data_IF_255149290596
#
_entry.id   IF_255149290596
#
_cell.length_a   1.000
_cell.length_b   1.000
_cell.length_c   1.000
_cell.angle_alpha   90.00
_cell.angle_beta   90.00
_cell.angle_gamma   90.00
#
_symmetry.space_group_name_H-M   'P 1'
#
loop_
_entity.id
_entity.type
_entity.pdbx_description
1 polymer ?
#
# COMPACT_ATOMS: atom_id res chain seq x y z
N UNK A 1 1.20 -9.04 -16.06
CA UNK A 1 2.69 -8.61 -15.81
C UNK A 1 2.38 -7.82 -17.27
N UNK A 2 2.90 -8.49 -18.11
CA UNK A 2 3.04 -8.30 -19.58
C UNK A 2 2.20 -6.77 -20.51
N UNK A 3 0.96 -6.90 -20.05
CA UNK A 3 -0.43 -6.01 -20.30
C UNK A 3 -0.42 -4.67 -19.68
N UNK A 4 0.13 -4.96 -18.20
CA UNK A 4 0.07 -4.09 -17.57
C UNK A 4 1.06 -2.94 -17.45
N UNK A 5 2.57 -3.49 -18.37
CA UNK A 5 3.68 -2.83 -18.46
C UNK A 5 3.79 -2.09 -19.97
N UNK A 6 2.94 -3.33 -20.59
CA UNK A 6 2.73 -2.47 -22.08
C UNK A 6 1.91 -0.96 -21.78
N UNK A 7 0.51 -1.18 -21.45
CA UNK A 7 -0.05 -0.38 -20.84
C UNK A 7 0.74 1.28 -20.56
N UNK A 8 1.41 1.13 -19.55
CA UNK A 8 2.08 1.94 -18.50
C UNK A 8 3.53 2.66 -20.12
N UNK A 9 4.04 1.56 -20.63
CA UNK A 9 4.69 2.14 -21.68
C UNK A 9 4.13 2.91 -22.89
N UNK A 10 2.68 2.81 -23.04
CA UNK A 10 1.79 2.76 -24.00
C UNK A 10 1.43 4.83 -23.30
N UNK A 11 1.00 4.99 -22.17
CA UNK A 11 0.55 5.56 -21.58
C UNK A 11 1.95 6.60 -21.50
N UNK A 12 2.55 6.03 -21.49
CA UNK A 12 3.92 7.08 -20.92
C UNK A 12 4.99 7.65 -22.15
N UNK A 13 5.15 7.02 -23.21
CA UNK A 13 5.64 7.18 -24.37
C UNK A 13 5.12 8.01 -25.60
N UNK A 14 3.63 7.51 -25.64
CA UNK A 14 2.65 8.15 -26.62
C UNK A 14 2.77 10.04 -26.41
N UNK A 15 2.71 10.42 -26.05
CA UNK A 15 2.75 11.74 -25.59
C UNK A 15 4.11 12.29 -25.51
N UNK A 16 5.28 11.52 -25.62
CA UNK A 16 6.31 12.05 -25.78
C UNK A 16 7.01 11.96 -27.49
N UNK A 17 6.30 10.97 -27.88
CA UNK A 17 6.06 10.62 -29.56
C UNK A 17 5.53 11.71 -30.06
N UNK A 18 3.99 12.37 -29.56
CA UNK A 18 3.43 12.87 -30.86
C UNK A 18 3.95 14.72 -30.71
N UNK A 19 4.74 15.12 -29.01
CA UNK A 19 5.09 16.12 -28.78
C UNK A 19 6.56 16.02 -29.66
N UNK A 20 7.51 15.21 -30.30
CA UNK A 20 8.68 14.84 -30.86
C UNK A 20 8.16 15.25 -32.42
N UNK A 21 7.40 14.71 -32.75
CA UNK A 21 6.55 15.34 -34.21
C UNK A 21 6.04 16.00 -34.14
N UNK A 22 5.51 16.91 -33.72
CA UNK A 22 5.04 18.00 -33.16
C UNK A 22 5.79 19.57 -33.70
N UNK A 23 6.87 19.15 -32.67
CA UNK A 23 8.20 19.80 -32.36
C UNK A 23 8.97 19.83 -34.00
N UNK A 24 9.03 18.53 -34.31
CA UNK A 24 9.70 18.51 -36.02
C UNK A 24 8.77 19.55 -37.33
N UNK A 25 7.66 19.07 -37.14
CA UNK A 25 6.87 19.67 -38.15
C UNK A 25 7.02 21.42 -37.65
N UNK A 26 7.06 21.83 -36.71
CA UNK A 26 6.62 22.95 -35.95
C UNK A 26 8.13 24.14 -36.15
N UNK A 27 9.67 23.71 -36.03
CA UNK A 27 10.65 23.73 -36.04
C UNK A 27 10.94 25.20 -36.30
N UNK A 28 10.47 25.62 -38.22
CA UNK A 28 10.85 26.36 -38.70
C UNK A 28 9.77 27.66 -38.63
N UNK A 29 8.67 27.84 -38.16
CA UNK A 29 7.94 28.20 -37.55
C UNK A 29 7.72 29.88 -36.80
N UNK A 30 7.97 30.84 -36.58
CA UNK A 30 7.73 31.81 -35.90
C UNK A 30 7.19 31.64 -35.00
N UNK A 31 7.02 31.69 -33.46
CA UNK A 31 6.52 31.14 -32.38
C UNK A 31 6.66 32.29 -31.74
N UNK A 32 5.22 33.01 -30.99
CA UNK A 32 4.74 33.59 -30.01
C UNK A 32 5.55 33.27 -28.70
N UNK A 33 5.92 34.01 -27.59
CA UNK A 33 6.27 33.34 -26.59
C UNK A 33 5.21 33.16 -25.98
N UNK A 34 3.97 33.11 -25.71
CA UNK A 34 3.01 31.97 -25.17
C UNK A 34 3.28 30.22 -25.62
N UNK A 35 3.09 30.51 -27.00
CA UNK A 35 3.41 28.93 -27.83
C UNK A 35 4.92 28.63 -27.21
N UNK A 36 5.89 29.27 -27.20
CA UNK A 36 7.18 28.46 -26.53
C UNK A 36 7.01 27.82 -25.12
N UNK A 37 6.15 29.10 -24.62
CA UNK A 37 6.13 28.61 -22.78
C UNK A 37 5.09 27.31 -22.74
N UNK A 38 4.00 27.13 -23.86
CA UNK A 38 3.30 25.91 -23.58
C UNK A 38 3.96 24.75 -24.04
N UNK A 39 4.95 25.20 -25.11
CA UNK A 39 5.77 23.82 -25.78
C UNK A 39 7.12 22.74 -24.64
N UNK A 40 7.52 24.37 -24.33
CA UNK A 40 8.17 23.81 -22.95
C UNK A 40 7.35 23.07 -21.86
N UNK A 41 6.34 23.45 -21.62
CA UNK A 41 5.46 22.98 -20.25
C UNK A 41 5.41 21.28 -20.63
N UNK A 42 5.00 21.56 -22.15
CA UNK A 42 4.43 20.65 -22.53
C UNK A 42 5.50 19.21 -22.87
N UNK A 43 7.08 19.62 -22.99
CA UNK A 43 7.77 19.18 -22.73
C UNK A 43 8.62 18.56 -21.49
N UNK A 44 8.73 19.74 -20.70
CA UNK A 44 8.62 19.29 -19.46
C UNK A 44 7.80 18.14 -18.61
N UNK A 45 6.63 18.41 -18.94
CA UNK A 45 5.41 17.52 -18.34
C UNK A 45 5.64 15.88 -19.07
N UNK A 46 5.74 15.49 -20.19
CA UNK A 46 6.58 14.88 -21.34
C UNK A 46 7.54 14.14 -20.99
N UNK A 47 8.46 14.67 -20.53
CA UNK A 47 9.90 14.00 -20.04
C UNK A 47 9.68 13.39 -18.88
N UNK A 48 8.79 14.24 -17.72
CA UNK A 48 8.59 13.84 -16.03
C UNK A 48 7.69 12.54 -16.42
N UNK A 49 6.90 12.13 -17.06
CA UNK A 49 6.43 11.04 -17.59
C UNK A 49 7.00 10.02 -17.90
N UNK A 50 7.93 10.48 -18.39
CA UNK A 50 8.71 9.38 -18.83
C UNK A 50 9.70 8.57 -17.93
N UNK A 51 10.42 9.66 -16.90
CA UNK A 51 11.35 9.54 -15.59
C UNK A 51 9.97 8.39 -14.51
N UNK A 52 8.89 8.56 -14.66
CA UNK A 52 7.49 8.04 -13.41
C UNK A 52 7.68 6.63 -14.21
N UNK A 53 7.97 6.49 -15.72
CA UNK A 53 7.49 5.63 -15.95
C UNK A 53 9.03 4.17 -15.62
N UNK A 54 9.95 4.78 -15.68
CA UNK A 54 10.90 3.84 -14.99
C UNK A 54 10.61 3.29 -13.75
N UNK A 55 10.73 4.38 -13.08
CA UNK A 55 10.52 4.58 -11.82
C UNK A 55 9.16 3.19 -11.34
N UNK A 56 7.87 3.52 -12.45
CA UNK A 56 6.43 2.66 -12.23
C UNK A 56 7.30 1.32 -12.54
N UNK A 57 7.94 0.95 -13.55
CA UNK A 57 8.06 -0.33 -14.00
C UNK A 57 8.79 -1.05 -13.39
N UNK A 58 9.66 -0.67 -12.78
CA UNK A 58 10.40 -0.77 -11.41
C UNK A 58 9.50 -1.91 -10.46
N UNK A 59 8.46 -0.79 -9.62
CA UNK A 59 7.53 -1.15 -8.91
C UNK A 59 6.49 -2.10 -9.24
N UNK A 60 6.45 -2.19 -10.54
CA UNK A 60 5.36 -3.36 -11.40
C UNK A 60 6.51 -4.62 -11.43
N UNK A 61 7.04 -4.59 -11.76
CA UNK A 61 8.45 -5.66 -11.30
C UNK A 61 8.35 -6.59 -10.35
N UNK A 62 8.79 -5.10 -9.31
CA UNK A 62 8.55 -5.70 -7.86
C UNK A 62 7.51 -6.26 -7.33
N UNK A 63 6.12 -5.52 -7.77
CA UNK A 63 4.96 -6.57 -7.21
C UNK A 63 4.49 -7.59 -8.25
N UNK A 64 4.96 -7.62 -9.29
CA UNK A 64 4.83 -8.54 -10.06
C UNK A 64 5.28 -10.09 -9.97
N UNK A 65 5.77 -9.78 -9.26
CA UNK A 65 7.26 -10.79 -9.18
C UNK A 65 6.97 -11.54 -7.73
N UNK A 66 6.27 -13.13 -8.00
CA UNK A 66 5.95 -14.10 -7.56
C UNK A 66 6.77 -14.49 -6.21
N UNK A 67 8.15 -14.35 -6.29
CA UNK A 67 8.46 -14.43 -4.89
C UNK A 67 8.48 -13.10 -4.29
N UNK A 68 8.70 -11.59 -4.70
CA UNK A 68 7.95 -10.42 -3.57
C UNK A 68 6.14 -11.07 -3.07
N UNK A 69 6.14 -11.10 -4.18
CA UNK A 69 4.08 -11.37 -3.58
C UNK A 69 4.65 -12.73 -2.36
N UNK A 70 5.55 -13.38 -2.30
CA UNK A 70 5.44 -14.75 -1.66
C UNK A 70 6.03 -14.38 -0.02
N UNK A 71 7.10 -13.45 -0.56
CA UNK A 71 7.34 -12.49 0.99
C UNK A 71 6.55 -11.53 1.71
N UNK A 72 5.54 -10.87 0.89
CA UNK A 72 4.54 -10.17 1.36
C UNK A 72 3.71 -10.94 2.00
N UNK A 73 3.10 -11.50 1.51
CA UNK A 73 1.88 -12.88 2.42
C UNK A 73 2.55 -13.23 2.83
N UNK A 74 4.18 -13.74 3.47
CA UNK A 74 4.51 -14.52 4.48
C UNK A 74 4.75 -13.22 5.77
N UNK A 75 4.87 -11.61 5.57
CA UNK A 75 5.18 -10.88 6.33
C UNK A 75 3.37 -10.27 6.85
N UNK A 76 2.23 -10.33 5.47
CA UNK A 76 1.24 -9.97 6.18
C UNK A 76 0.67 -11.33 7.22
N UNK A 77 1.01 -12.44 6.92
CA UNK A 77 0.12 -13.53 7.42
C UNK A 77 0.99 -13.91 9.08
N UNK A 78 2.13 -13.35 8.82
CA UNK A 78 3.07 -13.26 10.54
C UNK A 78 2.44 -11.90 11.10
N UNK A 79 2.58 -10.77 11.03
CA UNK A 79 1.75 -9.51 11.25
C UNK A 79 0.45 -10.08 12.11
N UNK A 80 -0.69 -10.60 10.79
CA UNK A 80 -1.72 -10.97 11.32
C UNK A 80 -1.82 -12.03 12.82
N UNK A 81 -1.14 -13.23 12.17
CA UNK A 81 -0.28 -14.15 13.43
C UNK A 81 0.03 -13.52 14.46
N UNK A 82 1.00 -12.51 14.58
CA UNK A 82 1.76 -11.85 16.41
C UNK A 82 0.05 -11.24 16.52
N UNK A 83 -0.84 -10.39 16.06
CA UNK A 83 -2.05 -9.96 16.33
C UNK A 83 -2.90 -10.96 17.11
N UNK A 84 -3.17 -12.26 16.65
CA UNK A 84 -3.96 -13.21 16.53
C UNK A 84 -3.35 -13.55 18.42
N UNK A 85 -2.03 -13.90 18.62
CA UNK A 85 -1.32 -14.42 19.86
C UNK A 85 -1.60 -13.23 20.52
N UNK A 86 -1.85 -11.95 20.64
CA UNK A 86 -1.72 -10.82 21.35
C UNK A 86 -3.31 -10.76 22.16
N UNK A 87 -4.27 -11.16 21.06
CA UNK A 87 -5.09 -10.82 21.76
C UNK A 87 -5.91 -12.36 22.30
N UNK A 88 -5.45 -13.24 22.09
CA UNK A 88 -5.77 -14.25 22.62
C UNK A 88 -5.35 -14.91 23.98
N UNK A 89 -3.55 -13.61 24.61
CA UNK A 89 -3.40 -13.79 25.76
C UNK A 89 -4.03 -13.05 26.48
N UNK A 90 -4.48 -11.51 25.95
CA UNK A 90 -5.42 -10.83 27.13
C UNK A 90 -6.50 -11.48 26.98
N UNK A 91 -7.40 -12.29 26.12
CA UNK A 91 -8.94 -12.91 26.67
C UNK A 91 -8.49 -14.25 27.84
N UNK A 92 -7.11 -14.79 27.49
CA UNK A 92 -7.22 -15.75 28.79
C UNK A 92 -6.82 -15.10 29.60
N UNK A 93 -6.45 -14.12 30.31
CA UNK A 93 -5.94 -13.27 31.26
C UNK A 93 -7.29 -12.67 31.76
N UNK A 94 -8.27 -12.67 31.21
CA UNK A 94 -9.50 -11.34 31.24
C UNK A 94 -10.42 -12.87 31.71
N UNK A 95 -10.28 -14.32 31.28
CA UNK A 95 -11.00 -15.20 31.84
C UNK A 95 -10.75 -15.95 33.21
N UNK A 96 -9.52 -16.08 33.29
CA UNK A 96 -8.83 -16.22 34.98
C UNK A 96 -9.03 -14.98 36.08
N UNK A 97 -9.08 -13.70 35.81
CA UNK A 97 -9.64 -13.36 36.70
C UNK A 97 -11.05 -12.89 36.73
N UNK A 98 -11.83 -13.50 35.92
CA UNK A 98 -13.46 -13.88 36.08
C UNK A 98 -13.67 -15.18 36.92
N UNK A 99 -12.74 -15.73 36.91
CA UNK A 99 -13.13 -17.38 37.70
C UNK A 99 -12.43 -16.99 39.17
N UNK A 100 -11.93 -16.29 39.44
CA UNK A 100 -11.36 -15.59 40.58
C UNK A 100 -12.22 -14.97 41.18
N UNK A 101 -12.57 -14.18 40.71
CA UNK A 101 -14.04 -13.55 40.89
C UNK A 101 -14.73 -13.94 41.43
N UNK A 102 -15.13 -15.33 40.88
CA UNK A 102 -16.46 -16.10 40.80
C UNK A 102 -16.44 -16.87 42.53
N UNK A 103 -14.87 -17.51 42.37
CA UNK A 103 -14.67 -17.78 43.42
C UNK A 103 -14.29 -17.52 44.87
N UNK A 104 -13.87 -16.01 44.94
CA UNK A 104 -14.02 -15.16 46.18
C UNK A 104 -15.62 -14.91 46.67
N UNK A 105 -16.12 -14.69 45.80
CA UNK A 105 -17.93 -14.87 46.02
C UNK A 105 -18.44 -16.10 46.69
N UNK A 106 -17.87 -17.22 46.52
CA UNK A 106 -18.32 -18.50 46.84
C UNK A 106 -17.92 -18.44 48.38
N UNK A 107 -17.01 -18.39 48.70
CA UNK A 107 -16.18 -18.41 49.88
C UNK A 107 -16.51 -17.60 50.79
N UNK A 108 -16.91 -16.04 50.38
CA UNK A 108 -17.73 -15.23 51.19
C UNK A 108 -18.90 -15.70 51.58
N UNK A 109 -19.82 -16.41 50.90
CA UNK A 109 -21.14 -16.99 51.23
C UNK A 109 -21.15 -17.61 52.32
N UNK A 110 -19.85 -19.22 52.01
CA UNK A 110 -19.98 -19.74 52.98
C UNK A 110 -19.51 -19.77 54.88
N UNK A 111 -18.39 -18.64 54.54
CA UNK A 111 -18.31 -18.01 56.16
C UNK A 111 -19.35 -17.53 56.53
N UNK A 112 -20.43 -16.42 55.68
CA UNK A 112 -21.48 -16.22 56.39
C UNK A 112 -22.67 -16.95 56.97
N UNK A 113 -22.95 -18.15 56.07
CA UNK A 113 -23.63 -19.29 56.56
C UNK A 113 -22.93 -20.07 57.94
N UNK A 114 -21.82 -20.07 58.15
CA UNK A 114 -21.11 -20.90 59.07
C UNK A 114 -21.46 -20.24 60.79
N UNK A 115 -21.51 -18.81 60.44
CA UNK A 115 -21.67 -17.64 61.12
C UNK A 115 -23.30 -17.81 61.92
N UNK A 116 -24.05 -18.54 61.26
CA UNK A 116 -25.38 -18.14 61.68
C UNK A 116 -25.71 -19.85 62.18
N UNK A 117 -24.94 -20.61 62.36
CA UNK A 117 -25.35 -22.10 63.00
C UNK A 117 -24.52 -22.04 64.54
#
# INVERSE_FOLDING_TARGET
MLVAQALVIIITTLPQTIYQIYASFTMNLVKDTLRIAQENLANKTSGGMTYFCHSTSFYLFTLSGSIFRRELYKFISQCCHLNRTRVGIVRSEMNQMSTLTKNRKLTGIKNTLVQQS
#
